data_IF_482335856741
#
_entry.id   IF_482335856741
#
_cell.length_a   1.000
_cell.length_b   1.000
_cell.length_c   1.000
_cell.angle_alpha   90.00
_cell.angle_beta   90.00
_cell.angle_gamma   90.00
#
_symmetry.space_group_name_H-M   'P 1'
#
loop_
_entity.id
_entity.type
_entity.pdbx_description
1 polymer ?
#
# COMPACT_ATOMS: atom_id res chain seq x y z
N UNK A 1 2.25 7.73 -7.16
CA UNK A 1 3.59 7.27 -6.71
C UNK A 1 4.21 5.72 -6.84
N UNK A 2 3.68 5.21 -5.87
CA UNK A 2 4.69 3.76 -6.45
C UNK A 2 4.56 2.89 -7.45
N UNK A 3 3.32 2.83 -7.82
CA UNK A 3 3.19 2.30 -9.40
C UNK A 3 4.21 2.85 -10.50
N UNK A 4 4.06 4.15 -10.40
CA UNK A 4 5.06 5.41 -11.10
C UNK A 4 6.36 5.05 -11.09
N UNK A 5 7.19 5.04 -9.87
CA UNK A 5 8.53 4.35 -9.17
C UNK A 5 8.67 3.13 -9.93
N UNK A 6 8.23 1.97 -9.85
CA UNK A 6 8.17 0.66 -10.64
C UNK A 6 7.98 0.44 -11.92
N UNK A 7 7.13 1.52 -12.31
CA UNK A 7 7.45 1.42 -14.32
C UNK A 7 8.50 1.99 -14.67
N UNK A 8 9.39 2.93 -13.80
CA UNK A 8 10.78 3.47 -14.14
C UNK A 8 11.80 2.84 -13.82
N UNK A 9 11.67 2.17 -12.43
CA UNK A 9 12.63 0.74 -12.18
C UNK A 9 12.45 0.10 -13.55
N UNK A 10 11.38 -0.46 -13.83
CA UNK A 10 11.41 -1.94 -14.83
C UNK A 10 12.04 -1.74 -16.14
N UNK A 11 12.41 0.10 -16.46
CA UNK A 11 12.32 0.46 -17.61
C UNK A 11 13.71 -0.34 -18.12
N UNK A 12 13.39 -0.42 -19.22
CA UNK A 12 15.00 -1.34 -20.20
C UNK A 12 16.62 -0.35 -19.82
N UNK A 13 16.16 1.06 -19.85
CA UNK A 13 17.62 1.75 -19.52
C UNK A 13 17.98 2.39 -17.88
N UNK A 14 16.75 1.64 -16.99
CA UNK A 14 17.49 1.90 -15.57
C UNK A 14 17.24 0.15 -15.29
N UNK A 15 16.65 -0.58 -15.21
CA UNK A 15 16.98 -2.03 -14.61
C UNK A 15 16.19 -3.00 -15.91
N UNK A 16 17.31 -4.13 -16.39
CA UNK A 16 16.44 -4.47 -17.51
C UNK A 16 15.94 -6.18 -17.13
N UNK A 17 15.56 -6.69 -17.77
CA UNK A 17 14.42 -7.98 -17.82
C UNK A 17 13.11 -8.15 -16.95
N UNK A 18 12.91 -6.52 -16.15
CA UNK A 18 11.87 -6.12 -15.38
C UNK A 18 10.39 -6.21 -16.01
N UNK A 19 9.92 -6.98 -17.49
CA UNK A 19 8.58 -6.77 -18.21
C UNK A 19 7.37 -6.92 -16.97
N UNK A 20 7.49 -7.97 -16.15
CA UNK A 20 6.16 -8.33 -15.70
C UNK A 20 6.00 -7.28 -14.13
N UNK A 21 7.29 -6.53 -13.84
CA UNK A 21 7.12 -5.53 -13.20
C UNK A 21 6.56 -4.43 -13.38
N UNK A 22 7.23 -4.04 -14.84
CA UNK A 22 6.49 -2.54 -15.60
C UNK A 22 4.71 -3.09 -15.93
N UNK A 23 4.92 -4.04 -16.76
CA UNK A 23 3.30 -4.20 -16.63
C UNK A 23 2.14 -3.94 -15.81
N UNK A 24 2.37 -4.74 -14.70
CA UNK A 24 1.29 -5.04 -13.86
C UNK A 24 1.39 -3.65 -12.76
N UNK A 25 2.27 -2.75 -13.04
CA UNK A 25 1.90 -1.32 -12.22
C UNK A 25 2.09 -0.58 -13.48
N UNK A 26 2.01 -0.58 -14.71
CA UNK A 26 1.00 -0.15 -15.57
C UNK A 26 0.11 -0.06 -15.71
N UNK A 27 -0.99 -1.33 -15.33
CA UNK A 27 -2.76 -1.10 -15.12
C UNK A 27 -2.57 -0.94 -13.54
N UNK A 28 -1.66 -0.79 -12.82
CA UNK A 28 -2.19 -0.16 -11.15
C UNK A 28 -2.02 1.60 -11.95
N UNK A 29 -1.26 2.19 -12.72
CA UNK A 29 -1.25 3.82 -12.80
C UNK A 29 -2.42 3.86 -13.63
N UNK A 30 -3.44 2.95 -14.51
CA UNK A 30 -3.95 3.32 -15.14
C UNK A 30 -5.55 3.13 -14.27
N UNK A 31 -5.56 2.16 -13.07
CA UNK A 31 -6.25 1.75 -11.89
C UNK A 31 -6.40 3.14 -10.94
N UNK A 32 -5.54 3.49 -10.83
CA UNK A 32 -4.88 5.03 -10.18
C UNK A 32 -5.95 6.16 -10.89
N UNK A 33 -5.41 6.48 -12.04
CA UNK A 33 -6.20 7.37 -12.10
C UNK A 33 -7.29 7.35 -12.81
N UNK A 34 -8.07 5.75 -12.82
CA UNK A 34 -9.23 5.78 -12.62
C UNK A 34 -9.93 6.30 -11.35
N UNK A 35 -9.68 5.71 -10.42
CA UNK A 35 -9.80 6.03 -8.99
C UNK A 35 -9.85 8.11 -8.52
N UNK A 36 -8.67 8.10 -9.05
CA UNK A 36 -8.32 9.65 -9.06
C UNK A 36 -9.85 10.67 -10.15
N UNK A 37 -10.16 10.27 -10.87
CA UNK A 37 -10.98 10.73 -11.61
C UNK A 37 -12.52 10.78 -11.46
N UNK A 38 -12.59 9.22 -11.02
CA UNK A 38 -13.92 9.48 -10.35
C UNK A 38 -13.91 10.54 -9.11
N UNK A 39 -12.92 10.38 -8.01
CA UNK A 39 -12.95 10.83 -7.00
C UNK A 39 -13.06 12.31 -7.24
N UNK A 40 -12.29 12.66 -8.27
CA UNK A 40 -12.44 14.16 -8.68
C UNK A 40 -13.52 14.70 -9.13
N UNK A 41 -14.52 13.24 -10.01
CA UNK A 41 -15.78 13.72 -10.02
C UNK A 41 -17.12 14.31 -9.05
N UNK A 42 -17.03 13.65 -8.36
CA UNK A 42 -17.37 13.02 -7.27
C UNK A 42 -17.72 14.33 -5.76
N UNK A 43 -16.32 14.61 -5.98
CA UNK A 43 -15.93 15.65 -4.32
C UNK A 43 -16.06 17.61 -4.92
N UNK A 44 -16.04 18.18 -3.89
CA UNK A 44 -16.08 19.65 -3.74
C UNK A 44 -15.01 20.21 -4.54
N UNK A 45 -14.98 21.57 -5.34
CA UNK A 45 -14.12 22.23 -5.72
C UNK A 45 -12.57 22.64 -4.90
N UNK A 46 -12.55 22.70 -2.79
CA UNK A 46 -12.09 23.08 -2.66
C UNK A 46 -10.92 21.54 -2.43
N UNK A 47 -11.77 20.53 -2.48
CA UNK A 47 -10.97 19.19 -2.13
C UNK A 47 -10.53 18.66 -3.59
N UNK A 48 -10.94 18.74 -4.79
CA UNK A 48 -10.41 18.46 -6.06
C UNK A 48 -9.29 19.54 -6.22
N UNK A 49 -9.02 20.49 -6.33
CA UNK A 49 -8.17 21.61 -6.15
C UNK A 49 -6.57 21.29 -5.41
N UNK A 50 -6.98 20.54 -4.12
CA UNK A 50 -5.89 20.02 -3.44
C UNK A 50 -5.76 18.91 -3.70
N UNK A 51 -6.51 17.54 -4.19
CA UNK A 51 -5.76 16.35 -4.56
C UNK A 51 -5.21 16.35 -5.93
N UNK A 52 -5.32 17.73 -7.12
CA UNK A 52 -5.19 18.00 -8.29
C UNK A 52 -3.33 18.20 -7.90
N UNK A 53 -3.42 19.81 -6.95
CA UNK A 53 -1.89 20.13 -6.47
C UNK A 53 -1.10 19.10 -5.84
N UNK A 54 -1.48 18.21 -5.50
CA UNK A 54 -1.11 16.76 -4.83
C UNK A 54 -0.45 15.78 -5.51
N UNK A 55 -1.65 15.46 -6.91
CA UNK A 55 -0.47 14.66 -8.04
C UNK A 55 -0.11 15.75 -9.30
N UNK A 56 0.36 16.78 -9.58
CA UNK A 56 1.42 17.45 -9.85
C UNK A 56 2.83 17.17 -9.03
N UNK A 57 2.03 18.10 -7.97
CA UNK A 57 3.80 18.03 -6.84
C UNK A 57 4.44 16.17 -7.03
N UNK A 58 3.31 15.48 -6.99
CA UNK A 58 3.82 13.86 -7.60
C UNK A 58 4.40 13.87 -9.04
N UNK A 59 4.26 14.46 -10.00
CA UNK A 59 4.52 14.64 -11.14
C UNK A 59 5.92 15.40 -11.78
N UNK A 60 5.61 16.21 -10.44
CA UNK A 60 7.29 17.25 -10.25
C UNK A 60 8.35 16.82 -9.70
N UNK A 61 7.83 15.90 -8.91
CA UNK A 61 8.86 14.91 -8.20
C UNK A 61 9.79 13.77 -8.72
N UNK A 62 8.47 13.25 -9.66
CA UNK A 62 9.07 11.96 -10.42
C UNK A 62 10.04 12.31 -11.91
N UNK A 63 9.63 13.35 -12.30
CA UNK A 63 10.10 14.03 -13.35
C UNK A 63 11.55 14.75 -12.69
N UNK A 64 11.89 14.84 -11.22
CA UNK A 64 12.84 15.44 -11.08
C UNK A 64 14.18 14.61 -10.75
N UNK A 65 13.49 13.17 -10.31
CA UNK A 65 13.86 11.78 -9.88
C UNK A 65 14.46 11.39 -11.10
N UNK A 66 13.56 11.45 -12.14
CA UNK A 66 14.00 10.90 -13.73
C UNK A 66 14.91 11.87 -14.50
N UNK A 67 15.13 12.83 -14.40
CA UNK A 67 15.89 13.72 -14.98
C UNK A 67 17.63 13.34 -14.11
N UNK A 68 17.48 13.37 -12.36
CA UNK A 68 18.46 13.37 -11.76
C UNK A 68 19.03 12.23 -11.74
N UNK A 69 18.47 11.19 -12.32
CA UNK A 69 19.02 9.54 -12.49
C UNK A 69 19.26 9.83 -13.62
N UNK A 70 18.82 10.30 -14.72
CA UNK A 70 19.26 9.72 -16.38
C UNK A 70 20.61 10.80 -16.52
N UNK A 71 20.77 12.36 -15.87
CA UNK A 71 21.42 12.71 -15.99
C UNK A 71 22.82 12.90 -15.10
N UNK A 72 22.57 12.18 -13.42
CA UNK A 72 23.97 11.88 -12.79
C UNK A 72 24.22 10.82 -12.91
N UNK A 73 23.58 9.54 -12.99
CA UNK A 73 24.11 7.87 -13.14
C UNK A 73 24.25 7.71 -14.82
N UNK A 74 25.25 7.88 -15.17
CA UNK A 74 26.08 6.98 -16.11
C UNK A 74 25.91 5.76 -16.84
N UNK A 75 26.02 4.84 -15.55
CA UNK A 75 25.90 3.44 -15.33
C UNK A 75 24.81 2.48 -14.95
N UNK A 76 24.20 1.68 -15.43
CA UNK A 76 23.03 0.64 -15.67
C UNK A 76 22.93 0.24 -14.02
N UNK A 77 23.98 0.02 -13.38
CA UNK A 77 23.99 -0.44 -12.03
C UNK A 77 23.83 0.43 -11.32
N UNK A 78 24.12 1.76 -11.29
CA UNK A 78 23.97 3.18 -10.48
C UNK A 78 22.73 3.56 -10.76
N UNK A 79 22.05 3.71 -11.98
CA UNK A 79 20.63 3.66 -11.88
C UNK A 79 19.47 2.75 -11.54
N UNK A 80 19.92 1.30 -11.49
CA UNK A 80 19.09 0.32 -10.88
C UNK A 80 19.37 0.70 -9.19
N UNK A 81 20.27 0.79 -8.51
CA UNK A 81 20.81 0.57 -7.15
C UNK A 81 19.65 2.22 -6.88
N UNK A 82 19.97 3.47 -7.46
CA UNK A 82 19.53 4.38 -7.13
C UNK A 82 17.84 4.44 -6.98
N UNK A 83 17.37 3.96 -8.42
CA UNK A 83 15.82 4.09 -8.11
C UNK A 83 15.03 3.06 -7.70
N UNK A 84 15.68 1.72 -7.72
CA UNK A 84 15.56 0.42 -6.54
C UNK A 84 15.11 1.32 -5.13
N UNK A 85 16.16 2.15 -4.81
CA UNK A 85 16.42 2.05 -3.49
C UNK A 85 15.51 2.80 -3.28
N UNK A 86 15.29 3.79 -3.91
CA UNK A 86 13.36 4.89 -3.88
C UNK A 86 12.31 3.65 -4.14
N UNK A 87 11.88 3.00 -4.83
CA UNK A 87 11.01 2.18 -5.18
C UNK A 87 10.91 1.61 -3.76
N UNK A 88 11.63 1.15 -2.88
CA UNK A 88 11.68 0.49 -1.18
C UNK A 88 11.49 1.53 -0.78
N UNK A 89 11.82 2.71 -0.53
CA UNK A 89 11.48 3.45 0.93
C UNK A 89 9.97 4.14 0.06
N UNK A 90 9.51 4.16 -0.94
CA UNK A 90 8.17 4.56 -1.39
C UNK A 90 7.07 3.47 -1.19
N UNK A 91 7.83 2.27 -1.06
CA UNK A 91 6.96 0.58 -0.48
C UNK A 91 7.04 0.76 0.80
N UNK A 92 7.84 0.96 1.49
CA UNK A 92 7.49 1.25 2.84
C UNK A 92 6.87 1.90 3.29
N UNK A 93 6.88 3.17 3.00
CA UNK A 93 5.67 4.22 3.30
C UNK A 93 4.46 3.90 2.32
N UNK A 94 3.80 3.39 1.68
CA UNK A 94 2.98 2.55 1.62
C UNK A 94 2.18 1.85 2.44
N UNK A 95 3.21 0.94 3.31
CA UNK A 95 2.88 0.02 4.28
C UNK A 95 2.35 0.68 5.19
N UNK A 96 2.46 1.98 6.14
CA UNK A 96 1.75 2.80 6.98
C UNK A 96 0.30 2.27 7.32
N UNK A 97 -0.02 2.08 5.87
CA UNK A 97 -1.94 1.97 5.59
C UNK A 97 -2.24 0.86 6.36
N UNK A 98 -1.34 -0.57 6.35
CA UNK A 98 -2.19 -1.77 6.59
C UNK A 98 -1.48 -1.68 8.29
N UNK A 99 -0.39 -1.39 8.27
CA UNK A 99 -0.12 -1.15 9.69
C UNK A 99 -1.02 -0.30 10.62
N UNK A 100 -0.97 0.72 10.04
CA UNK A 100 -2.77 1.97 10.78
C UNK A 100 -3.64 0.53 11.22
N UNK A 101 -4.32 -0.12 9.99
CA UNK A 101 -5.31 -0.85 10.12
C UNK A 101 -5.02 -2.22 11.42
N UNK A 102 -3.89 -2.59 11.31
CA UNK A 102 -3.30 -3.47 12.35
C UNK A 102 -3.54 -2.54 13.63
N UNK A 103 -3.24 -1.67 14.14
CA UNK A 103 -3.29 -0.85 15.21
C UNK A 103 -4.86 -1.10 15.52
N UNK A 104 -5.50 -0.67 14.71
CA UNK A 104 -7.17 -0.26 14.53
C UNK A 104 -7.71 -1.65 15.37
N UNK A 105 -7.15 -2.90 15.45
CA UNK A 105 -7.96 -4.24 14.83
C UNK A 105 -6.97 -4.51 16.47
N UNK A 106 -6.12 -4.24 16.76
CA UNK A 106 -5.35 -4.16 18.30
C UNK A 106 -6.41 -3.48 19.45
N UNK A 107 -6.05 -2.43 19.11
CA UNK A 107 -7.05 -1.73 20.21
C UNK A 107 -8.47 -1.78 19.91
N UNK A 108 -9.20 -2.07 19.45
CA UNK A 108 -10.51 -2.10 18.89
C UNK A 108 -11.03 -3.34 19.46
N UNK A 109 -10.16 -4.56 19.59
CA UNK A 109 -10.18 -6.29 19.88
C UNK A 109 -11.13 -6.74 18.57
N UNK A 110 -11.18 -6.34 17.54
CA UNK A 110 -12.71 -6.79 16.33
C UNK A 110 -11.47 -6.62 14.79
N UNK A 111 -11.49 -7.68 14.30
CA UNK A 111 -10.54 -7.54 12.72
C UNK A 111 -11.81 -7.42 11.96
N UNK A 112 -13.26 -6.70 12.28
CA UNK A 112 -14.20 -6.89 11.06
C UNK A 112 -13.96 -6.02 9.76
N UNK A 113 -13.31 -4.83 10.41
CA UNK A 113 -12.61 -4.50 8.80
C UNK A 113 -11.73 -4.59 7.71
N UNK A 114 -11.03 -5.86 8.14
CA UNK A 114 -10.18 -6.39 7.92
C UNK A 114 -10.35 -7.49 6.65
N UNK A 115 -10.73 -7.32 5.95
CA UNK A 115 -11.64 -8.25 4.31
C UNK A 115 -10.23 -9.68 4.43
N UNK A 116 -11.25 -10.85 4.48
CA UNK A 116 -10.28 -12.19 4.68
C UNK A 116 -9.17 -12.02 3.22
N UNK A 117 -10.32 -11.95 2.41
CA UNK A 117 -9.46 -12.33 1.18
C UNK A 117 -8.63 -11.13 0.30
N UNK A 118 -8.98 -9.45 0.78
CA UNK A 118 -7.40 -8.86 0.69
C UNK A 118 -6.38 -9.34 1.58
N UNK A 119 -6.02 -9.59 3.12
CA UNK A 119 -5.18 -10.38 3.29
C UNK A 119 -4.35 -11.72 2.96
N UNK A 120 -5.37 -12.75 2.38
CA UNK A 120 -4.72 -13.72 2.00
C UNK A 120 -4.31 -13.33 0.24
N UNK A 121 -5.08 -12.53 -0.35
CA UNK A 121 -4.52 -12.12 -2.03
C UNK A 121 -2.96 -11.43 -1.49
N UNK A 122 -3.14 -10.50 -0.91
CA UNK A 122 -1.75 -9.81 -0.12
C UNK A 122 -0.62 -10.17 -0.18
N UNK A 123 -0.87 -11.48 0.69
CA UNK A 123 -0.06 -12.83 1.54
C UNK A 123 0.70 -12.98 -0.02
N UNK A 124 -0.14 -14.03 -0.77
CA UNK A 124 0.18 -14.45 -1.72
C UNK A 124 0.56 -13.79 -3.04
N UNK A 125 0.10 -12.55 -3.30
CA UNK A 125 0.93 -11.68 -3.72
C UNK A 125 2.51 -11.19 -3.85
N UNK A 126 2.81 -11.39 -2.60
CA UNK A 126 4.01 -10.86 -1.81
C UNK A 126 4.62 -12.49 -1.97
N UNK A 127 4.19 -13.25 -1.48
CA UNK A 127 5.12 -14.78 -2.04
C UNK A 127 6.05 -14.71 -3.76
N UNK A 128 4.83 -14.68 -4.42
CA UNK A 128 4.67 -14.42 -5.41
C UNK A 128 5.57 -13.87 -6.39
N UNK A 129 6.10 -12.55 -5.41
CA UNK A 129 7.06 -11.36 -6.01
C UNK A 129 8.41 -11.44 -5.37
N UNK A 130 7.92 -12.36 -4.15
CA UNK A 130 10.02 -12.75 -3.53
C UNK A 130 9.75 -14.07 -4.55
N UNK A 131 9.13 -15.00 -4.96
CA UNK A 131 9.74 -15.95 -5.58
C UNK A 131 9.76 -15.60 -7.18
N UNK A 132 9.00 -14.66 -7.59
CA UNK A 132 9.85 -13.89 -9.08
C UNK A 132 11.80 -13.36 -8.47
N UNK A 133 11.41 -12.33 -7.95
CA UNK A 133 12.96 -12.23 -7.44
C UNK A 133 14.18 -12.84 -7.13
N UNK A 134 13.93 -13.82 -6.07
CA UNK A 134 14.74 -14.83 -6.83
C UNK A 134 15.20 -15.65 -7.73
N UNK A 135 14.36 -15.29 -9.03
CA UNK A 135 14.77 -15.80 -10.12
C UNK A 135 15.85 -15.07 -10.57
N UNK A 136 16.34 -14.32 -10.78
CA UNK A 136 17.07 -12.91 -10.79
C UNK A 136 17.70 -12.33 -10.18
N UNK A 137 17.86 -12.42 -8.67
CA UNK A 137 18.32 -12.16 -7.40
C UNK A 137 17.86 -10.78 -7.15
N UNK A 138 16.84 -10.64 -7.39
CA UNK A 138 16.30 -8.45 -7.77
C UNK A 138 16.17 -8.65 -5.99
N UNK A 139 17.47 -7.65 -5.22
CA UNK A 139 17.30 -7.61 -3.78
C UNK A 139 15.95 -6.37 -3.65
N UNK A 140 16.02 -5.37 -4.74
CA UNK A 140 14.89 -4.58 -4.15
C UNK A 140 13.74 -4.65 -4.53
N UNK A 141 13.16 -5.56 -5.20
CA UNK A 141 11.46 -6.31 -5.36
C UNK A 141 11.98 -7.11 -3.91
N UNK A 142 12.95 -8.14 -3.54
CA UNK A 142 12.69 -9.18 -2.82
C UNK A 142 12.49 -8.49 -1.65
N UNK A 143 13.33 -7.32 -0.89
CA UNK A 143 13.20 -6.24 0.15
C UNK A 143 11.72 -6.03 0.41
N UNK A 144 11.24 -5.32 -0.67
CA UNK A 144 10.08 -4.20 -0.47
C UNK A 144 8.88 -5.22 -0.44
N UNK A 145 8.70 -6.67 -1.35
CA UNK A 145 7.58 -7.20 -1.33
C UNK A 145 7.22 -8.30 -0.42
N UNK A 146 9.30 -8.60 0.48
CA UNK A 146 8.89 -9.27 1.61
C UNK A 146 8.77 -8.67 3.10
N UNK A 147 8.92 -7.37 3.54
CA UNK A 147 8.19 -6.55 4.08
C UNK A 147 6.82 -6.76 4.28
N UNK A 148 6.06 -6.43 2.56
CA UNK A 148 4.54 -6.75 2.66
C UNK A 148 3.92 -8.13 2.86
N UNK A 149 4.73 -8.92 2.29
CA UNK A 149 4.39 -10.55 3.07
C UNK A 149 4.50 -10.88 4.38
N UNK A 150 5.05 -10.04 5.12
CA UNK A 150 5.44 -10.48 6.41
C UNK A 150 4.10 -9.75 7.02
N UNK A 151 3.69 -8.28 6.86
CA UNK A 151 2.71 -7.13 7.08
C UNK A 151 1.58 -7.78 7.00
N UNK A 152 1.06 -8.70 5.34
CA UNK A 152 0.10 -9.96 5.39
C UNK A 152 0.08 -10.70 6.17
N UNK A 153 0.93 -11.36 6.49
CA UNK A 153 0.95 -12.64 7.24
C UNK A 153 0.67 -12.28 8.93
N UNK A 154 1.10 -11.11 9.41
CA UNK A 154 0.82 -10.58 10.47
C UNK A 154 -0.72 -10.19 10.64
N UNK A 155 -1.59 -9.95 9.60
CA UNK A 155 -2.83 -9.16 9.25
C UNK A 155 -3.58 -10.60 9.37
N UNK A 156 -3.29 -11.48 8.60
CA UNK A 156 -3.83 -12.93 8.73
C UNK A 156 -3.87 -13.66 10.48
N UNK A 157 -2.92 -13.05 10.64
CA UNK A 157 -2.93 -13.78 12.42
C UNK A 157 -3.50 -13.30 13.12
N UNK A 158 -3.41 -11.93 13.37
CA UNK A 158 -4.60 -10.78 14.14
C UNK A 158 -5.79 -11.00 13.74
N UNK A 159 -6.41 -11.15 12.44
CA UNK A 159 -7.26 -11.90 12.04
C UNK A 159 -8.29 -13.12 12.52
N UNK A 160 -6.92 -14.28 12.78
CA UNK A 160 -7.66 -15.58 13.25
C UNK A 160 -7.53 -15.38 14.34
N UNK A 161 -7.09 -14.16 15.64
CA UNK A 161 -6.93 -14.12 16.73
C UNK A 161 -7.82 -13.36 17.55
N UNK A 162 -8.14 -12.24 16.66
CA UNK A 162 -9.32 -11.00 17.04
C UNK A 162 -10.87 -11.83 16.88
N UNK A 163 -10.84 -12.36 15.39
CA UNK A 163 -12.29 -12.76 15.33
C UNK A 163 -12.74 -11.77 14.57
N UNK A 164 -14.30 -12.10 14.22
CA UNK A 164 -15.17 -10.54 13.81
C UNK A 164 -16.35 -10.29 15.05
N UNK A 165 -15.45 -10.44 16.65
CA UNK A 165 -16.21 -10.27 17.71
C UNK A 165 -16.84 -9.03 17.89
N UNK A 166 -17.74 -8.33 18.82
CA UNK A 166 -18.61 -6.94 18.83
C UNK A 166 -17.11 -6.23 19.49
N UNK A 167 -16.99 -4.96 19.19
CA UNK A 167 -15.95 -4.26 20.53
C UNK A 167 -15.99 -3.96 21.67
N UNK A 168 -14.98 -3.94 22.07
CA UNK A 168 -14.99 -3.21 23.38
C UNK A 168 -15.96 -2.01 23.61
N UNK A 169 -15.94 -1.15 22.72
CA UNK A 169 -16.99 0.25 22.73
C UNK A 169 -17.96 -0.53 23.01
N UNK A 170 -18.18 -1.23 21.68
CA UNK A 170 -19.70 -1.34 21.84
C UNK A 170 -20.55 -2.32 22.14
N UNK A 171 -19.19 -3.17 23.28
CA UNK A 171 -19.79 -3.86 24.30
C UNK A 171 -19.94 -3.31 26.01
N UNK A 172 -19.43 -2.25 25.57
CA UNK A 172 -19.57 -1.13 26.77
C UNK A 172 -20.88 -0.08 26.84
N UNK A 173 -20.64 0.42 25.75
CA UNK A 173 -22.17 0.60 25.72
C UNK A 173 -23.32 0.09 25.50
N UNK A 174 -23.60 -1.15 24.98
CA UNK A 174 -24.82 -2.10 24.85
C UNK A 174 -25.24 -2.37 26.84
N UNK A 175 -23.89 -2.28 27.48
CA UNK A 175 -24.20 -2.50 29.41
C UNK A 175 -24.63 -0.98 29.69
N UNK A 176 -24.22 -0.31 28.98
CA UNK A 176 -24.82 1.10 29.30
C UNK A 176 -25.73 1.48 29.31
N UNK A 177 -26.14 1.26 28.12
CA UNK A 177 -27.92 1.07 27.70
C UNK A 177 -28.75 -0.04 28.14
N UNK A 178 -28.60 -0.99 28.37
CA UNK A 178 -29.41 -2.26 29.48
C UNK A 178 -29.12 -1.75 30.80
N UNK A 179 -28.23 -1.00 31.55
CA UNK A 179 -28.32 -0.53 32.65
C UNK A 179 -29.26 1.01 33.06
N UNK A 180 -29.55 1.91 31.94
CA UNK A 180 -30.11 3.15 32.15
C UNK A 180 -31.97 2.25 31.78
N UNK A 181 -32.41 1.24 31.02
CA UNK A 181 -33.29 0.64 30.71
C UNK A 181 -33.97 -0.17 31.99
N UNK A 182 -33.02 -1.04 32.54
CA UNK A 182 -33.16 -1.72 33.47
C UNK A 182 -33.19 -0.67 34.82
N UNK A 183 -32.75 0.67 34.77
CA UNK A 183 -33.46 1.70 35.97
C UNK A 183 -34.67 2.32 35.59
N UNK A 184 -35.14 2.24 34.50
CA UNK A 184 -36.51 3.32 34.25
C UNK A 184 -37.57 2.08 33.72
N UNK A 185 -37.43 1.21 34.96
CA UNK A 185 -38.54 -0.02 35.23
C UNK A 185 -38.63 0.40 36.24
N UNK A 186 -37.88 0.53 37.19
CA UNK A 186 -38.80 0.55 38.71
C UNK A 186 -39.25 1.12 39.30
#
# INVERSE_FOLDING_TARGET
MNCLMWVFYAMPFVHRHSTLVMTINAAGIVLELFYLLVFLYFNNSRTRARMVGLFLIQLILLSGIVAGTLLGAHTLEKRTKIVGSLCVVFGIILYASPLSVMLTVIRSRSAKYLPGWLIASGFANGILWAAYACIRFDVFILVSNGVGTILSFLQILLKLFYGNGPRREDAIHNVDDQNEDGQNVV
#
